data_IF_578438331561
#
_entry.id   IF_578438331561
#
_cell.length_a   1.000
_cell.length_b   1.000
_cell.length_c   1.000
_cell.angle_alpha   90.00
_cell.angle_beta   90.00
_cell.angle_gamma   90.00
#
_symmetry.space_group_name_H-M   'P 1'
#
loop_
_entity.id
_entity.type
_entity.pdbx_description
1 polymer ?
#
# COMPACT_ATOMS: atom_id res chain seq x y z
N UNK A 1 -23.14 15.31 7.40
CA UNK A 1 -21.87 14.18 7.02
C UNK A 1 -20.62 15.20 6.76
N UNK A 2 -19.77 14.39 6.76
CA UNK A 2 -18.23 15.24 6.57
C UNK A 2 -18.18 14.05 5.39
N UNK A 3 -17.40 14.67 3.92
CA UNK A 3 -16.78 14.27 2.66
C UNK A 3 -15.49 14.51 2.95
N UNK A 4 -14.82 14.53 3.62
CA UNK A 4 -13.22 14.49 3.91
C UNK A 4 -12.89 14.02 3.35
N UNK A 5 -11.55 14.07 2.32
CA UNK A 5 -11.11 12.58 1.40
C UNK A 5 -10.44 12.05 2.19
N UNK A 6 -9.87 12.31 3.57
CA UNK A 6 -9.21 11.27 4.35
C UNK A 6 -10.31 10.28 4.49
N UNK A 7 -11.84 10.16 4.82
CA UNK A 7 -12.44 8.98 5.12
C UNK A 7 -12.69 7.88 4.15
N UNK A 8 -11.75 8.31 3.03
CA UNK A 8 -12.27 7.44 1.66
C UNK A 8 -10.51 6.50 1.92
N UNK A 9 -9.73 6.62 2.86
CA UNK A 9 -8.84 5.98 3.07
C UNK A 9 -8.97 4.61 3.79
N UNK A 10 -8.27 4.05 2.84
CA UNK A 10 -8.66 2.22 3.76
C UNK A 10 -7.48 1.69 4.38
N UNK A 11 -7.98 1.28 5.66
CA UNK A 11 -7.76 1.03 6.98
C UNK A 11 -6.46 0.09 6.99
N UNK A 12 -6.77 -0.52 5.96
CA UNK A 12 -6.11 -2.21 5.53
C UNK A 12 -4.78 -1.59 4.82
N UNK A 13 -4.88 -0.66 3.72
CA UNK A 13 -4.04 -0.55 2.66
C UNK A 13 -3.49 0.80 3.57
N UNK A 14 -3.99 1.68 4.03
CA UNK A 14 -3.43 2.95 4.13
C UNK A 14 -2.27 2.69 5.79
N UNK A 15 -1.68 1.55 5.51
CA UNK A 15 -0.74 1.92 6.34
C UNK A 15 0.59 2.20 5.68
N UNK A 16 1.67 2.30 6.20
CA UNK A 16 3.08 2.59 5.60
C UNK A 16 3.70 1.01 5.13
N UNK A 17 3.44 0.21 6.15
CA UNK A 17 4.27 -1.79 5.51
C UNK A 17 3.36 -1.95 4.19
N UNK A 18 1.93 -2.31 4.25
CA UNK A 18 1.07 -2.94 4.18
C UNK A 18 1.13 -1.87 2.59
N UNK A 19 1.04 -0.92 2.71
CA UNK A 19 1.25 0.34 1.09
C UNK A 19 2.20 0.48 0.43
N UNK A 20 3.47 -0.39 1.15
CA UNK A 20 4.80 -0.35 0.95
C UNK A 20 4.81 -2.11 0.11
N UNK A 21 3.99 -3.15 1.11
CA UNK A 21 3.81 -4.27 0.47
C UNK A 21 3.11 -4.73 -1.33
N UNK A 22 2.13 -3.46 -1.29
CA UNK A 22 1.32 -3.76 -2.63
C UNK A 22 2.01 -3.26 -3.44
N UNK A 23 2.68 -1.91 -3.29
CA UNK A 23 3.16 -1.26 -4.08
C UNK A 23 4.39 -1.74 -4.78
N UNK A 24 5.28 -2.38 -4.02
CA UNK A 24 6.12 -3.39 -4.55
C UNK A 24 5.84 -4.39 -5.30
N UNK A 25 4.86 -5.23 -4.90
CA UNK A 25 4.04 -6.12 -5.74
C UNK A 25 3.27 -5.79 -6.64
N UNK A 26 2.90 -4.64 -6.87
CA UNK A 26 2.23 -4.10 -8.13
C UNK A 26 3.40 -3.82 -9.19
N UNK A 27 4.58 -3.57 -8.77
CA UNK A 27 5.92 -2.84 -9.49
C UNK A 27 6.24 -4.54 -10.42
N UNK A 28 6.70 -5.16 -9.07
CA UNK A 28 7.71 -6.68 -9.89
C UNK A 28 5.99 -7.80 -10.09
N UNK A 29 4.80 -7.64 -9.83
CA UNK A 29 4.09 -9.04 -10.13
C UNK A 29 3.88 -10.04 -9.22
N UNK A 30 5.37 -10.19 -9.15
CA UNK A 30 5.51 -11.41 -7.65
C UNK A 30 6.77 -10.45 -7.16
N UNK A 31 6.83 -11.16 -5.98
CA UNK A 31 8.08 -10.82 -5.11
C UNK A 31 8.31 -11.30 -3.60
N UNK A 32 9.75 -11.79 -3.58
CA UNK A 32 9.84 -12.38 -2.95
C UNK A 32 9.95 -12.27 -1.26
N UNK A 33 9.55 -12.81 -0.51
CA UNK A 33 9.55 -12.73 1.12
C UNK A 33 10.84 -11.64 1.67
N UNK A 34 11.94 -12.32 1.43
CA UNK A 34 13.09 -11.90 1.86
C UNK A 34 13.26 -10.12 1.11
N UNK A 35 12.69 -9.97 -0.05
CA UNK A 35 13.19 -8.64 -0.56
C UNK A 35 12.19 -7.71 -0.06
N UNK A 36 10.83 -8.27 0.62
CA UNK A 36 9.98 -7.24 1.61
C UNK A 36 10.45 -6.69 2.48
N UNK A 37 11.47 -7.70 3.29
CA UNK A 37 11.60 -7.64 4.21
C UNK A 37 13.01 -6.64 4.22
N UNK A 38 13.67 -6.71 3.90
CA UNK A 38 15.00 -5.43 3.30
C UNK A 38 14.43 -4.49 3.19
N UNK A 39 13.41 -4.38 2.32
CA UNK A 39 13.09 -3.05 1.66
C UNK A 39 12.13 -2.14 2.60
N UNK A 40 11.91 -2.92 3.06
CA UNK A 40 10.52 -2.02 3.78
C UNK A 40 11.53 -2.45 5.59
N UNK A 41 12.62 -2.75 5.67
CA UNK A 41 13.01 -2.76 7.05
C UNK A 41 12.15 -3.42 7.79
N UNK A 42 12.08 -4.55 7.68
CA UNK A 42 10.99 -5.57 8.36
C UNK A 42 11.30 -6.48 9.31
N UNK A 43 10.93 -6.88 10.31
CA UNK A 43 11.42 -8.14 11.50
C UNK A 43 10.40 -9.07 10.85
N UNK A 44 10.87 -10.37 11.05
CA UNK A 44 9.98 -11.56 10.24
C UNK A 44 8.54 -11.58 10.56
N UNK A 45 8.25 -11.43 12.27
CA UNK A 45 7.06 -11.05 13.28
C UNK A 45 6.18 -9.90 12.04
N UNK A 46 6.77 -8.71 12.16
CA UNK A 46 5.87 -7.71 11.68
C UNK A 46 5.67 -8.27 10.08
N UNK A 47 6.97 -8.22 9.64
CA UNK A 47 6.13 -8.74 7.87
C UNK A 47 5.10 -10.13 7.92
N UNK A 48 5.10 -11.34 8.96
CA UNK A 48 4.21 -12.01 9.02
C UNK A 48 2.41 -11.43 9.36
N UNK A 49 2.51 -10.58 10.43
CA UNK A 49 1.67 -10.29 11.12
C UNK A 49 0.64 -9.15 9.19
N UNK A 50 1.68 -8.09 8.80
CA UNK A 50 1.16 -7.37 8.05
C UNK A 50 0.17 -8.57 6.89
N UNK A 51 1.41 -8.97 6.39
CA UNK A 51 1.12 -10.37 4.91
C UNK A 51 -0.11 -11.09 5.55
N UNK A 52 0.05 -11.03 6.83
CA UNK A 52 -1.54 -11.73 7.49
C UNK A 52 -2.99 -10.77 7.15
N UNK A 53 -2.95 -9.65 7.33
CA UNK A 53 -3.67 -8.71 7.07
C UNK A 53 -3.95 -8.57 5.52
N UNK A 54 -3.39 -8.93 4.86
CA UNK A 54 -3.36 -8.29 3.53
C UNK A 54 -4.18 -9.74 3.12
N UNK A 55 -3.66 -10.84 3.36
CA UNK A 55 -3.88 -12.11 2.75
C UNK A 55 -5.68 -12.14 3.42
N UNK A 56 -5.68 -11.87 4.62
CA UNK A 56 -7.39 -11.97 4.98
C UNK A 56 -8.25 -11.31 4.57
N UNK A 57 -7.21 -9.92 3.77
CA UNK A 57 -8.79 -9.25 3.58
C UNK A 57 -8.60 -9.58 1.64
N UNK A 58 -7.97 -10.54 1.47
CA UNK A 58 -8.19 -11.13 -0.10
C UNK A 58 -7.30 -10.07 -1.20
N UNK A 59 -6.70 -9.39 -0.80
CA UNK A 59 -5.46 -7.95 -1.65
C UNK A 59 -4.40 -8.79 -2.29
N UNK A 60 -3.76 -10.02 -1.39
CA UNK A 60 -2.55 -10.19 -2.04
C UNK A 60 -2.99 -12.27 -2.21
N UNK A 61 -1.93 -12.72 -2.87
CA UNK A 61 -1.70 -13.86 -3.04
C UNK A 61 0.03 -14.40 -2.60
N UNK A 62 -0.21 -15.91 -1.61
CA UNK A 62 0.69 -16.15 -1.36
C UNK A 62 1.54 -17.43 -1.45
N UNK A 63 2.45 -17.62 -1.96
CA UNK A 63 2.80 -18.83 -3.09
C UNK A 63 4.02 -19.33 -2.36
N UNK A 64 3.97 -20.66 -1.56
CA UNK A 64 5.72 -21.32 -1.54
C UNK A 64 6.04 -22.43 -2.65
N UNK A 65 7.11 -21.88 -3.03
CA UNK A 65 7.63 -23.10 -4.18
C UNK A 65 9.64 -22.83 -3.62
N UNK A 66 9.87 -23.21 -4.76
CA UNK A 66 11.47 -23.24 -5.00
C UNK A 66 11.77 -22.57 -6.33
N UNK A 67 13.01 -22.31 -6.03
CA UNK A 67 14.11 -21.08 -6.80
C UNK A 67 15.50 -22.56 -6.64
N UNK A 68 15.67 -23.69 -7.91
CA UNK A 68 16.54 -24.70 -7.65
C UNK A 68 16.26 -25.58 -5.93
N UNK A 69 16.78 -25.86 -5.60
CA UNK A 69 17.08 -26.59 -4.28
C UNK A 69 16.35 -25.62 -2.87
N UNK A 70 16.22 -24.06 -3.24
CA UNK A 70 15.90 -23.44 -1.85
C UNK A 70 14.75 -23.00 -2.16
N UNK A 71 13.93 -23.11 -0.68
CA UNK A 71 12.64 -23.17 -0.49
C UNK A 71 12.30 -21.00 -0.78
N UNK A 72 11.61 -21.20 -1.16
CA UNK A 72 11.16 -19.53 -1.70
C UNK A 72 9.35 -19.17 -1.23
N UNK A 73 9.04 -18.66 -0.92
CA UNK A 73 7.74 -17.49 -0.63
C UNK A 73 7.48 -16.23 -1.43
N UNK A 74 6.89 -16.51 -2.33
CA UNK A 74 6.48 -15.35 -3.42
C UNK A 74 5.00 -14.61 -2.71
N UNK A 75 4.69 -13.57 -2.75
CA UNK A 75 3.63 -12.49 -2.83
C UNK A 75 3.50 -12.01 -4.12
N UNK A 76 2.08 -11.76 -4.74
CA UNK A 76 1.53 -11.17 -5.72
C UNK A 76 0.11 -10.40 -5.05
N UNK A 77 -0.50 -9.57 -5.43
CA UNK A 77 -1.43 -8.88 -5.93
C UNK A 77 -2.43 -9.75 -6.58
N UNK A 78 -3.50 -10.07 -5.43
CA UNK A 78 -4.44 -10.23 -6.48
C UNK A 78 -5.65 -8.97 -7.38
N UNK A 79 -6.82 -9.18 -8.00
CA UNK A 79 -7.26 -8.21 -9.06
C UNK A 79 -7.87 -6.99 -8.13
N UNK A 80 -8.16 -7.81 -6.71
CA UNK A 80 -8.70 -7.13 -5.33
C UNK A 80 -7.67 -6.12 -4.88
N UNK A 81 -6.46 -6.95 -4.80
CA UNK A 81 -5.71 -5.82 -4.64
C UNK A 81 -5.28 -4.52 -5.72
N UNK A 82 -5.08 -5.24 -6.95
CA UNK A 82 -4.25 -4.16 -7.50
C UNK A 82 -5.69 -3.12 -7.67
N UNK A 83 -6.65 -3.28 -7.40
CA UNK A 83 -8.25 -2.34 -7.32
C UNK A 83 -7.94 -1.20 -6.03
N UNK A 84 -7.46 -1.89 -4.45
CA UNK A 84 -7.74 -1.36 -3.50
C UNK A 84 -6.48 -0.75 -3.56
N UNK A 85 -5.56 -0.57 -4.39
CA UNK A 85 -4.15 0.13 -4.24
C UNK A 85 -4.82 0.92 -5.10
N UNK A 86 -5.78 1.13 -6.17
CA UNK A 86 -5.71 2.29 -7.41
C UNK A 86 -6.76 3.38 -6.23
N UNK A 87 -7.56 2.74 -5.51
CA UNK A 87 -8.34 2.95 -4.81
C UNK A 87 -7.87 4.60 -4.07
N UNK A 88 -7.03 3.53 -3.04
CA UNK A 88 -6.26 4.38 -2.18
C UNK A 88 -5.33 5.53 -2.93
N UNK A 89 -5.24 4.99 -3.98
CA UNK A 89 -3.95 6.47 -4.61
C UNK A 89 -4.74 7.65 -5.24
N UNK A 90 -5.80 7.26 -5.59
CA UNK A 90 -6.86 8.26 -6.05
C UNK A 90 -7.47 8.96 -4.57
N UNK A 91 -7.67 8.67 -3.33
CA UNK A 91 -8.20 9.14 -2.07
C UNK A 91 -6.59 10.42 -1.65
N UNK A 92 -5.53 9.85 -2.10
CA UNK A 92 -4.75 10.19 -1.76
C UNK A 92 -4.17 11.10 -2.74
N UNK A 93 -4.17 11.27 -3.65
CA UNK A 93 -4.32 12.86 -5.09
C UNK A 93 -5.21 13.19 -4.60
N UNK A 94 -6.57 12.97 -4.04
CA UNK A 94 -7.62 14.25 -3.72
C UNK A 94 -7.63 15.27 -2.65
N UNK A 95 -6.76 14.32 -1.53
CA UNK A 95 -5.86 14.48 -0.13
C UNK A 95 -5.07 15.74 -0.65
N UNK A 96 -4.31 15.36 -1.49
CA UNK A 96 -2.96 16.39 -1.80
C UNK A 96 -3.54 17.36 -2.51
N UNK A 97 -4.31 17.17 -3.59
CA UNK A 97 -5.48 18.43 -4.34
C UNK A 97 -6.14 19.78 -2.97
N UNK A 98 -6.34 18.84 -2.05
CA UNK A 98 -7.35 19.51 -1.31
C UNK A 98 -6.24 20.77 -0.32
N UNK A 99 -5.29 20.12 -0.26
CA UNK A 99 -3.99 20.85 0.24
C UNK A 99 -3.43 21.59 -0.51
N UNK A 100 -3.29 21.77 -1.34
CA UNK A 100 -2.86 22.44 -2.82
C UNK A 100 -3.56 23.54 -2.59
N UNK A 101 -5.24 23.31 -3.05
CA UNK A 101 -6.27 24.23 -3.18
C UNK A 101 -5.94 25.49 -2.09
N UNK A 102 -5.59 24.93 -1.20
CA UNK A 102 -6.10 25.47 0.36
C UNK A 102 -4.74 26.72 0.24
N UNK A 103 -3.73 26.18 0.15
CA UNK A 103 -2.48 26.61 -0.10
C UNK A 103 -2.23 27.89 -1.21
N UNK A 104 -3.11 27.74 -2.04
CA UNK A 104 -3.18 28.68 -3.27
C UNK A 104 -4.16 29.88 -2.54
N UNK A 105 -4.98 29.29 -1.96
CA UNK A 105 -5.91 30.07 -1.25
C UNK A 105 -5.57 31.45 -0.46
N UNK A 106 -4.85 30.64 0.37
CA UNK A 106 -4.08 31.50 1.54
C UNK A 106 -2.96 32.71 0.69
N UNK A 107 -2.19 32.29 -0.68
CA UNK A 107 -2.00 32.99 -1.12
C UNK A 107 -2.16 34.04 -1.41
N UNK A 108 -3.22 33.98 -1.83
CA UNK A 108 -4.44 35.01 -2.70
C UNK A 108 -4.69 35.91 -1.62
N UNK A 109 -4.85 35.52 -0.06
CA UNK A 109 -5.69 36.36 1.03
C UNK A 109 -4.44 36.98 1.50
N UNK A 110 -3.31 36.30 1.13
CA UNK A 110 -1.98 36.95 2.50
C UNK A 110 -2.16 38.98 1.63
N UNK A 111 -2.27 39.59 2.41
CA UNK A 111 -1.74 41.44 1.90
C UNK A 111 -0.18 40.93 1.49
N UNK A 112 -0.15 41.35 0.79
CA UNK A 112 1.81 41.43 0.22
C UNK A 112 2.13 42.75 1.25
#
# INVERSE_FOLDING_TARGET
MTNHPANGLDDVVHQRVRLGILTIAHEARRVEFGYLRTNLDLTAGNQSQHLTVLDNAGLISIEKGYEGKRARTWVSLTPAGNTALRDEIAQLKRLINQIDRNDKRRKREQPT
#
